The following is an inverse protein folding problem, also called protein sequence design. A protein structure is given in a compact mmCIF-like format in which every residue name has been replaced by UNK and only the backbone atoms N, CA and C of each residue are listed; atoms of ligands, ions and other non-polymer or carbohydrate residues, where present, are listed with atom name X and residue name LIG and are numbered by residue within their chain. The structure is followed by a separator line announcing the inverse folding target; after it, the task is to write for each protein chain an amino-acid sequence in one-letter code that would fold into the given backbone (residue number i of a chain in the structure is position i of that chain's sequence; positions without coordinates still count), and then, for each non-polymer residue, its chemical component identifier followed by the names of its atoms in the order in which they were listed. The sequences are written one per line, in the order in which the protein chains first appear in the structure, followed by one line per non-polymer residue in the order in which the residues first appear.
data_IF_877605553819
#
_entry.id   IF_877605553819
#
_cell.length_a   1.000
_cell.length_b   1.000
_cell.length_c   1.000
_cell.angle_alpha   90.00
_cell.angle_beta   90.00
_cell.angle_gamma   90.00
#
_symmetry.space_group_name_H-M   'P 1'
#
loop_
_entity.id
_entity.type
_entity.pdbx_description
1 polymer ?
#
# COMPACT_ATOMS: atom_id res chain seq x y z
N UNK A 1 -39.11 2.46 30.47
CA UNK A 1 -39.61 2.01 29.06
C UNK A 1 -40.61 3.07 28.87
N UNK A 2 -41.05 3.92 27.64
CA UNK A 2 -41.96 4.68 26.89
C UNK A 2 -41.99 3.54 25.83
N UNK A 3 -43.89 3.52 25.39
CA UNK A 3 -44.19 2.91 24.28
C UNK A 3 -43.54 1.55 24.14
N UNK A 4 -42.82 1.11 25.44
CA UNK A 4 -41.78 -0.71 24.74
C UNK A 4 -40.40 -0.53 24.43
N UNK A 5 -40.26 0.99 24.72
CA UNK A 5 -38.67 1.28 23.79
C UNK A 5 -37.65 1.78 25.00
N UNK A 6 -36.83 1.67 25.29
CA UNK A 6 -35.92 2.18 26.23
C UNK A 6 -34.85 2.99 26.06
N UNK A 7 -34.64 3.20 26.92
CA UNK A 7 -33.73 4.65 27.15
C UNK A 7 -32.87 4.87 28.11
N UNK A 8 -31.48 4.97 28.20
CA UNK A 8 -30.27 5.30 29.00
C UNK A 8 -29.82 6.86 29.05
N UNK A 9 -30.01 7.29 30.40
CA UNK A 9 -29.49 8.52 30.83
C UNK A 9 -28.41 8.56 31.18
N UNK A 10 -27.74 9.30 30.86
CA UNK A 10 -26.76 9.62 31.41
C UNK A 10 -26.33 10.88 32.57
N UNK A 11 -26.41 10.39 34.08
CA UNK A 11 -26.37 11.36 34.86
C UNK A 11 -25.71 12.92 34.61
N UNK A 12 -24.27 12.67 34.09
CA UNK A 12 -23.53 13.62 34.23
C UNK A 12 -22.57 14.37 32.37
N UNK A 13 -23.64 14.01 31.95
CA UNK A 13 -23.72 15.11 30.44
C UNK A 13 -24.22 15.99 30.19
N UNK A 14 -23.52 17.02 29.90
CA UNK A 14 -24.06 18.87 29.77
C UNK A 14 -25.32 18.86 28.77
N UNK A 15 -25.90 17.43 28.08
CA UNK A 15 -26.97 17.35 27.56
C UNK A 15 -27.70 16.22 28.06
N UNK A 16 -28.84 16.78 28.52
CA UNK A 16 -29.83 15.67 29.15
C UNK A 16 -31.00 15.20 27.92
N UNK A 17 -29.85 14.87 27.34
CA UNK A 17 -31.06 13.35 26.04
C UNK A 17 -30.46 12.19 26.28
N UNK A 18 -31.60 11.50 26.10
CA UNK A 18 -31.71 9.96 26.49
C UNK A 18 -31.24 9.37 25.14
N UNK A 19 -30.63 8.71 25.05
CA UNK A 19 -29.98 7.65 24.22
C UNK A 19 -30.88 6.53 24.15
N UNK A 20 -30.92 6.26 23.04
CA UNK A 20 -32.42 4.87 22.82
C UNK A 20 -31.13 4.05 22.57
N UNK A 21 -31.84 2.36 23.63
CA UNK A 21 -31.20 1.13 23.74
C UNK A 21 -31.76 0.37 22.81
N UNK A 22 -30.66 -0.23 21.78
CA UNK A 22 -30.77 -0.57 20.89
C UNK A 22 -30.66 -2.42 20.54
N UNK A 23 -32.15 -2.79 20.48
CA UNK A 23 -32.18 -4.24 20.31
C UNK A 23 -31.01 -4.81 19.31
N UNK A 24 -30.59 -6.20 19.83
CA UNK A 24 -29.63 -7.06 19.17
C UNK A 24 -30.03 -6.85 17.23
N UNK A 25 -31.34 -7.19 17.00
CA UNK A 25 -32.07 -7.13 15.57
C UNK A 25 -31.75 -5.82 14.99
N UNK A 26 -31.54 -4.61 15.52
CA UNK A 26 -31.45 -3.27 14.55
C UNK A 26 -30.54 -3.04 14.47
N UNK A 27 -29.19 -3.26 15.41
CA UNK A 27 -27.55 -2.82 15.39
C UNK A 27 -27.11 -2.58 14.19
N UNK A 28 -27.59 -4.00 13.03
CA UNK A 28 -27.13 -3.78 11.54
C UNK A 28 -27.55 -2.96 10.93
N UNK A 29 -29.27 -2.42 11.02
CA UNK A 29 -29.60 -1.16 10.77
C UNK A 29 -28.92 0.09 11.05
N UNK A 30 -28.79 0.40 11.86
CA UNK A 30 -27.58 1.42 12.73
C UNK A 30 -26.54 1.64 11.91
N UNK A 31 -26.11 0.40 11.95
CA UNK A 31 -24.32 0.84 11.00
C UNK A 31 -24.57 0.86 9.36
N UNK A 32 -25.79 0.17 9.19
CA UNK A 32 -25.72 0.46 7.74
C UNK A 32 -26.00 2.19 7.39
N UNK A 33 -26.69 3.17 8.45
CA UNK A 33 -27.42 4.13 8.44
C UNK A 33 -25.94 4.48 8.65
N UNK A 34 -25.38 4.60 9.66
CA UNK A 34 -23.78 5.85 9.95
C UNK A 34 -22.48 5.17 9.92
N UNK A 35 -22.49 4.29 9.32
CA UNK A 35 -20.84 3.48 8.46
C UNK A 35 -21.28 3.30 7.33
N UNK A 36 -22.42 2.53 6.53
CA UNK A 36 -22.22 2.06 5.19
C UNK A 36 -22.78 3.01 3.90
N UNK A 37 -23.85 4.00 4.47
CA UNK A 37 -24.26 5.11 4.08
C UNK A 37 -22.94 5.92 3.05
N UNK A 38 -23.33 6.23 1.52
CA UNK A 38 -22.19 7.04 1.09
C UNK A 38 -22.21 8.78 1.54
N UNK A 39 -23.13 9.21 2.50
CA UNK A 39 -23.30 10.25 3.30
C UNK A 39 -22.89 10.38 4.56
N UNK A 40 -22.69 9.12 4.98
CA UNK A 40 -22.31 8.79 6.44
C UNK A 40 -20.64 9.09 6.32
N UNK A 41 -19.55 8.75 5.67
CA UNK A 41 -18.41 9.57 5.91
C UNK A 41 -17.29 8.25 6.05
N UNK A 42 -18.07 7.19 6.11
CA UNK A 42 -17.54 6.14 6.26
C UNK A 42 -16.17 5.99 7.31
N UNK A 43 -16.44 6.30 8.85
CA UNK A 43 -15.27 6.61 9.59
C UNK A 43 -14.48 6.07 10.05
N UNK A 44 -13.36 5.85 10.78
CA UNK A 44 -12.57 4.89 11.89
C UNK A 44 -13.42 4.46 12.74
N UNK A 45 -13.23 2.98 13.20
CA UNK A 45 -13.77 2.65 14.57
C UNK A 45 -14.59 3.89 15.84
N UNK A 46 -13.56 4.74 15.91
CA UNK A 46 -13.36 5.54 16.91
C UNK A 46 -14.96 6.76 16.55
N UNK A 47 -14.55 7.27 15.31
CA UNK A 47 -15.19 8.12 14.73
C UNK A 47 -16.73 7.59 14.79
N UNK A 48 -16.79 6.38 14.09
CA UNK A 48 -18.22 6.00 13.87
C UNK A 48 -18.94 5.66 15.17
N UNK A 49 -18.11 5.36 16.57
CA UNK A 49 -18.39 4.90 17.34
C UNK A 49 -19.33 6.66 18.26
N UNK A 50 -18.23 7.65 18.11
CA UNK A 50 -18.45 8.84 18.35
C UNK A 50 -19.98 9.62 18.02
N UNK A 51 -20.23 9.15 16.57
CA UNK A 51 -20.85 9.35 15.68
C UNK A 51 -22.52 8.59 16.46
N UNK A 52 -22.03 7.16 16.73
CA UNK A 52 -23.62 6.72 17.48
C UNK A 52 -23.73 6.85 18.36
N UNK A 53 -22.99 7.12 19.27
CA UNK A 53 -23.18 6.86 21.01
C UNK A 53 -23.69 8.21 21.20
N UNK A 54 -23.70 9.41 20.22
CA UNK A 54 -24.70 10.63 20.25
C UNK A 54 -26.08 10.43 20.62
N UNK A 55 -26.83 8.94 20.31
CA UNK A 55 -28.10 8.96 19.85
C UNK A 55 -28.93 7.45 20.32
N UNK A 56 -27.57 6.48 20.50
CA UNK A 56 -27.78 4.91 20.72
C UNK A 56 -26.98 4.65 21.56
N UNK A 57 -27.39 3.31 21.97
CA UNK A 57 -26.12 2.98 23.01
C UNK A 57 -26.84 1.40 23.02
N UNK A 58 -26.42 0.20 23.49
CA UNK A 58 -26.08 -1.07 23.89
C UNK A 58 -25.12 -1.65 24.14
N UNK A 59 -24.92 -2.33 24.71
CA UNK A 59 -24.20 -3.26 25.81
C UNK A 59 -22.67 -4.18 24.88
N UNK A 60 -21.47 -3.87 24.83
CA UNK A 60 -20.40 -3.79 23.91
C UNK A 60 -20.33 -3.01 22.67
N UNK A 61 -21.09 -2.23 22.59
CA UNK A 61 -21.34 -1.47 21.10
C UNK A 61 -19.88 -0.79 20.89
N UNK A 62 -18.89 -0.51 21.50
CA UNK A 62 -17.17 -0.46 21.13
C UNK A 62 -17.03 -1.25 20.38
N UNK A 63 -17.01 -2.69 20.61
CA UNK A 63 -16.54 -3.79 20.37
C UNK A 63 -17.41 -4.18 19.06
N UNK A 64 -18.56 -3.83 18.76
CA UNK A 64 -19.72 -4.58 17.69
C UNK A 64 -19.50 -3.72 16.76
N UNK A 65 -19.25 -2.22 16.92
CA UNK A 65 -18.81 -1.45 15.41
C UNK A 65 -17.37 -1.55 15.13
N UNK A 66 -16.59 -1.81 16.29
CA UNK A 66 -15.02 -2.63 15.80
C UNK A 66 -15.20 -3.97 14.71
N UNK A 67 -15.47 -4.68 15.20
CA UNK A 67 -16.02 -5.92 14.51
C UNK A 67 -16.25 -5.74 12.85
N UNK A 68 -17.87 -5.20 13.13
CA UNK A 68 -18.27 -4.36 11.94
C UNK A 68 -17.61 -3.99 10.76
N UNK A 69 -16.33 -3.03 11.18
CA UNK A 69 -15.74 -2.12 10.20
C UNK A 69 -14.89 -2.88 10.17
N UNK A 70 -13.85 -4.13 10.77
CA UNK A 70 -12.96 -5.08 9.87
C UNK A 70 -13.75 -5.96 8.97
N UNK A 71 -14.95 -5.67 8.72
CA UNK A 71 -15.40 -6.63 8.31
C UNK A 71 -15.94 -6.28 7.15
N UNK A 72 -16.31 -4.79 6.70
CA UNK A 72 -16.55 -4.08 5.94
C UNK A 72 -15.67 -4.20 4.62
N UNK A 73 -15.79 -4.98 3.55
CA UNK A 73 -14.60 -4.65 2.75
C UNK A 73 -14.29 -3.63 1.91
N UNK A 74 -15.20 -2.24 1.83
CA UNK A 74 -14.57 -1.23 0.85
C UNK A 74 -13.78 -0.70 2.13
N UNK A 75 -14.21 -0.56 3.20
CA UNK A 75 -13.45 0.05 4.22
C UNK A 75 -12.26 -0.40 3.95
N UNK A 76 -11.82 -1.83 4.09
CA UNK A 76 -10.60 -2.59 3.89
C UNK A 76 -10.26 -2.01 2.83
N UNK A 77 -10.25 -2.16 1.54
CA UNK A 77 -9.61 -2.08 0.51
C UNK A 77 -9.10 -0.34 0.47
N UNK A 78 -9.74 0.48 1.03
CA UNK A 78 -9.56 2.34 0.99
C UNK A 78 -8.30 2.41 2.10
N UNK A 79 -8.73 2.06 2.80
CA UNK A 79 -7.98 2.35 4.53
C UNK A 79 -6.50 2.01 3.97
N UNK A 80 -5.80 2.83 4.25
CA UNK A 80 -4.04 3.09 4.07
C UNK A 80 -4.00 2.19 5.31
N UNK A 81 -3.11 1.22 5.52
CA UNK A 81 -2.10 0.56 6.26
C UNK A 81 -1.68 1.59 7.16
N UNK A 82 -1.19 1.62 8.94
CA UNK A 82 -0.56 2.69 10.26
C UNK A 82 0.48 1.52 10.41
N UNK A 83 0.76 0.52 9.57
CA UNK A 83 1.98 -0.59 10.21
C UNK A 83 3.58 0.53 9.30
N UNK A 84 4.33 0.29 9.63
CA UNK A 84 5.41 1.28 9.89
C UNK A 84 5.91 0.37 8.01
N UNK A 85 6.91 0.80 6.86
CA UNK A 85 7.30 0.45 6.28
C UNK A 85 8.37 -0.79 7.06
N UNK A 86 8.48 -1.99 6.30
CA UNK A 86 10.04 -2.78 6.28
C UNK A 86 11.00 -2.03 6.52
N UNK A 87 11.68 -2.45 7.42
CA UNK A 87 13.22 -2.30 7.67
C UNK A 87 13.92 -2.30 6.19
N UNK A 88 14.90 -0.62 6.26
CA UNK A 88 15.67 -0.56 4.79
C UNK A 88 16.69 -2.50 4.86
N UNK A 89 16.52 -2.62 3.49
CA UNK A 89 16.98 -3.66 2.79
C UNK A 89 18.47 -3.72 3.10
N UNK A 90 18.94 -4.75 3.72
CA UNK A 90 20.70 -4.99 3.53
C UNK A 90 20.94 -5.87 2.44
N UNK A 91 21.48 -4.99 1.30
CA UNK A 91 22.51 -5.62 0.36
C UNK A 91 23.21 -6.26 0.72
N UNK A 92 23.69 -7.26 0.43
CA UNK A 92 25.05 -8.13 0.37
C UNK A 92 25.88 -7.10 -0.24
N UNK A 93 27.31 -7.19 0.29
CA UNK A 93 28.22 -6.36 0.00
C UNK A 93 28.67 -7.53 -0.94
N UNK A 94 29.23 -7.19 -1.67
CA UNK A 94 29.80 -8.23 -2.99
C UNK A 94 31.06 -7.71 -2.74
N UNK A 95 32.23 -8.71 -3.05
CA UNK A 95 33.63 -8.45 -3.01
C UNK A 95 34.56 -8.56 -4.06
N UNK A 96 34.56 -9.11 -4.86
CA UNK A 96 34.42 -9.56 -6.50
C UNK A 96 34.09 -8.60 -7.60
N UNK A 97 34.50 -8.13 -8.09
CA UNK A 97 34.62 -6.87 -9.21
C UNK A 97 33.68 -7.53 -10.45
N UNK A 98 32.63 -7.49 -11.33
CA UNK A 98 31.61 -7.88 -12.17
C UNK A 98 31.26 -9.58 -11.35
N UNK A 99 31.56 -9.68 -10.20
CA UNK A 99 30.55 -10.63 -10.17
C UNK A 99 29.58 -10.69 -9.86
N UNK A 100 29.10 -9.69 -9.48
CA UNK A 100 26.91 -9.66 -9.58
C UNK A 100 26.63 -8.15 -10.27
N UNK A 101 26.59 -8.40 -11.29
CA UNK A 101 25.86 -7.06 -12.34
C UNK A 101 24.38 -6.90 -12.01
N UNK A 102 24.31 -5.27 -11.85
CA UNK A 102 22.89 -4.83 -11.72
C UNK A 102 22.70 -4.56 -12.97
N UNK A 103 21.34 -4.35 -13.95
CA UNK A 103 21.35 -3.76 -15.36
C UNK A 103 19.73 -3.44 -15.26
N UNK A 104 19.27 -2.61 -15.82
CA UNK A 104 18.32 -1.35 -15.69
C UNK A 104 18.31 -1.12 -17.49
N UNK A 105 16.90 -0.76 -17.59
CA UNK A 105 16.69 0.16 -18.91
C UNK A 105 16.05 1.64 -18.39
N UNK A 106 16.43 2.57 -19.14
CA UNK A 106 16.30 4.40 -18.54
C UNK A 106 15.81 4.54 -20.23
N UNK A 107 14.30 5.14 -20.37
CA UNK A 107 13.63 5.51 -21.97
C UNK A 107 12.08 5.13 -21.59
N UNK A 108 11.46 5.46 -22.84
CA UNK A 108 12.34 6.11 -23.97
C UNK A 108 12.29 7.32 -24.15
N UNK A 109 13.53 7.92 -24.24
CA UNK A 109 14.14 9.16 -24.67
C UNK A 109 13.65 9.79 -26.01
N UNK A 110 13.68 11.19 -25.98
CA UNK A 110 13.95 11.79 -27.50
C UNK A 110 14.84 10.88 -28.28
N UNK A 111 14.42 10.51 -29.93
CA UNK A 111 14.84 9.63 -30.41
C UNK A 111 16.30 10.15 -31.05
N UNK A 112 16.98 9.94 -31.48
CA UNK A 112 18.52 10.56 -32.00
C UNK A 112 18.25 10.08 -32.97
N UNK A 113 19.46 11.37 -33.97
CA UNK A 113 19.43 11.20 -35.39
C UNK A 113 19.94 9.55 -35.79
N UNK A 114 20.62 8.83 -34.74
CA UNK A 114 21.02 7.28 -35.10
C UNK A 114 20.32 6.70 -34.61
N UNK A 115 18.44 6.99 -34.38
CA UNK A 115 17.51 6.25 -34.12
C UNK A 115 17.54 4.97 -32.80
N UNK A 116 18.91 5.96 -31.71
CA UNK A 116 18.62 5.98 -30.25
C UNK A 116 17.66 6.32 -29.46
N UNK A 117 17.22 5.54 -28.53
CA UNK A 117 15.90 6.52 -27.71
C UNK A 117 15.90 5.13 -26.07
N UNK A 118 17.28 4.53 -26.49
CA UNK A 118 17.04 3.51 -24.10
C UNK A 118 18.53 3.70 -24.25
N UNK A 119 18.92 3.62 -22.95
CA UNK A 119 20.03 3.83 -22.04
C UNK A 119 20.11 2.30 -21.73
N UNK A 120 20.68 1.78 -21.81
CA UNK A 120 21.15 0.36 -20.76
C UNK A 120 22.15 0.10 -20.27
N UNK A 121 21.60 0.17 -18.79
CA UNK A 121 22.63 0.67 -17.62
C UNK A 121 23.31 -0.70 -16.89
N UNK A 122 24.68 -0.87 -17.09
CA UNK A 122 24.97 -1.73 -16.37
C UNK A 122 26.16 -1.52 -15.12
N UNK A 123 25.58 -2.18 -13.64
CA UNK A 123 26.53 -1.38 -12.54
C UNK A 123 26.84 -2.83 -12.09
N UNK A 124 28.13 -2.37 -11.84
CA UNK A 124 29.11 -3.23 -10.77
C UNK A 124 28.81 -3.57 -9.49
N UNK A 125 28.06 -4.27 -8.76
CA UNK A 125 27.17 -3.94 -7.52
C UNK A 125 28.07 -4.09 -6.61
N UNK A 126 29.54 -4.35 -7.09
CA UNK A 126 30.79 -4.56 -5.43
C UNK A 126 31.42 -3.01 -5.92
N UNK A 127 31.62 -2.74 -6.75
CA UNK A 127 33.00 -1.05 -6.91
C UNK A 127 31.97 -0.12 -7.52
N UNK A 128 30.65 -0.13 -7.71
CA UNK A 128 29.80 0.43 -7.66
C UNK A 128 29.82 1.34 -9.35
N UNK A 129 30.83 0.23 -10.39
CA UNK A 129 31.40 1.12 -11.51
C UNK A 129 30.01 1.05 -12.81
N UNK A 130 29.81 2.32 -13.42
CA UNK A 130 28.53 1.75 -13.87
C UNK A 130 28.64 2.15 -15.81
N UNK A 131 28.25 0.97 -16.43
CA UNK A 131 28.53 1.66 -17.59
C UNK A 131 27.35 1.77 -18.65
N UNK A 132 27.28 2.51 -19.77
CA UNK A 132 26.17 3.21 -19.96
C UNK A 132 26.18 2.74 -21.70
N UNK A 133 25.14 2.41 -22.26
CA UNK A 133 24.78 2.13 -23.65
C UNK A 133 23.43 2.47 -24.51
N UNK A 134 23.59 3.23 -25.57
CA UNK A 134 22.74 3.50 -25.89
C UNK A 134 22.01 2.35 -27.13
N UNK A 135 20.74 2.08 -27.09
CA UNK A 135 19.96 1.11 -27.66
C UNK A 135 18.68 1.99 -28.63
N UNK A 136 18.11 1.06 -29.76
CA UNK A 136 17.56 1.52 -30.35
C UNK A 136 16.26 0.92 -29.84
N UNK A 137 16.05 -0.27 -29.41
CA UNK A 137 15.35 -0.62 -28.79
C UNK A 137 14.97 -1.32 -27.26
N UNK A 138 14.31 -0.99 -26.33
CA UNK A 138 14.62 -2.08 -24.88
C UNK A 138 14.25 -3.14 -25.31
N UNK A 139 14.96 -4.25 -26.24
CA UNK A 139 14.55 -5.30 -26.34
C UNK A 139 15.39 -6.30 -25.50
N UNK A 140 15.45 -7.78 -25.10
CA UNK A 140 16.38 -8.29 -24.47
C UNK A 140 17.51 -9.21 -25.52
N UNK A 141 16.89 -9.21 -26.50
CA UNK A 141 17.85 -9.47 -27.53
C UNK A 141 19.32 -8.76 -28.00
N UNK A 142 18.76 -6.83 -27.76
CA UNK A 142 19.74 -5.99 -27.97
C UNK A 142 20.74 -6.07 -26.35
N UNK A 143 19.67 -5.79 -25.12
CA UNK A 143 20.44 -5.67 -24.30
C UNK A 143 21.31 -7.04 -24.10
N UNK A 144 20.90 -8.51 -24.21
CA UNK A 144 22.01 -9.68 -24.37
C UNK A 144 23.36 -9.47 -25.40
N UNK A 145 23.07 -8.88 -26.46
CA UNK A 145 24.08 -8.42 -27.34
C UNK A 145 25.38 -7.82 -26.56
N UNK A 146 24.63 -6.70 -26.57
CA UNK A 146 25.43 -5.54 -25.50
C UNK A 146 25.97 -6.37 -24.37
N UNK A 147 25.49 -7.26 -23.67
CA UNK A 147 26.09 -7.63 -22.42
C UNK A 147 27.16 -8.82 -22.93
N UNK A 148 27.08 -9.40 -24.00
CA UNK A 148 28.44 -10.26 -24.26
C UNK A 148 29.41 -9.72 -25.22
N UNK A 149 28.67 -8.37 -25.76
CA UNK A 149 29.97 -8.03 -26.64
C UNK A 149 31.03 -6.92 -26.26
N UNK A 150 30.10 -5.94 -25.34
CA UNK A 150 30.33 -4.97 -24.57
C UNK A 150 31.27 -5.20 -23.03
N UNK A 151 30.31 -6.01 -22.68
CA UNK A 151 30.71 -6.35 -20.97
C UNK A 151 31.74 -8.02 -20.94
N UNK A 152 30.82 -8.90 -20.98
CA UNK A 152 31.36 -9.97 -20.85
C UNK A 152 32.90 -10.12 -21.20
N UNK A 153 32.98 -9.85 -22.88
CA UNK A 153 34.34 -10.13 -23.43
C UNK A 153 35.94 -8.90 -22.76
N UNK A 154 35.21 -8.19 -21.97
CA UNK A 154 35.94 -7.27 -21.19
C UNK A 154 36.51 -7.87 -19.87
N UNK A 155 35.35 -7.98 -19.20
CA UNK A 155 35.65 -8.34 -17.59
C UNK A 155 34.94 -9.98 -17.15
N UNK A 156 34.83 -10.60 -18.16
CA UNK A 156 34.38 -12.18 -17.87
C UNK A 156 32.95 -12.23 -17.72
N UNK A 157 32.29 -13.43 -17.37
CA UNK A 157 30.98 -13.56 -17.64
C UNK A 157 30.62 -13.45 -16.12
N UNK A 158 29.49 -12.76 -15.20
CA UNK A 158 29.20 -12.45 -14.10
C UNK A 158 28.47 -13.71 -13.58
N UNK A 159 28.77 -14.48 -12.25
CA UNK A 159 28.22 -15.36 -11.50
C UNK A 159 26.86 -14.88 -11.48
N UNK A 160 26.36 -13.83 -11.02
CA UNK A 160 24.63 -12.94 -11.45
C UNK A 160 24.55 -11.63 -11.82
N UNK A 161 23.42 -11.68 -12.73
CA UNK A 161 22.40 -10.31 -13.02
C UNK A 161 21.79 -10.27 -12.19
N UNK A 162 21.49 -9.29 -12.13
CA UNK A 162 20.29 -8.75 -11.02
C UNK A 162 19.54 -7.91 -11.90
N UNK A 163 18.23 -7.90 -12.19
CA UNK A 163 17.30 -6.92 -13.19
C UNK A 163 15.81 -6.65 -12.56
N UNK A 164 15.22 -5.59 -12.58
CA UNK A 164 13.48 -5.77 -12.62
C UNK A 164 12.98 -7.14 -13.45
N UNK A 165 11.53 -7.03 -13.40
CA UNK A 165 10.35 -7.66 -13.76
C UNK A 165 9.98 -7.43 -15.05
#
# INVERSE_FOLDING_TARGET
MNQGVSYRYVPDADSAEAMLVIPTAERELIMQRHHNDPMAGHYGEDGTFKKIAKRYYWTGMKKYISDYIKKFPECARIKATNQKPAGLLRTPVHSQRFEVIAIDLFGPLPQTDSGKQWIFIVEDCATKWVELFALSQASARQCATTLIEEVFMRHGIPRRIISDN
#
